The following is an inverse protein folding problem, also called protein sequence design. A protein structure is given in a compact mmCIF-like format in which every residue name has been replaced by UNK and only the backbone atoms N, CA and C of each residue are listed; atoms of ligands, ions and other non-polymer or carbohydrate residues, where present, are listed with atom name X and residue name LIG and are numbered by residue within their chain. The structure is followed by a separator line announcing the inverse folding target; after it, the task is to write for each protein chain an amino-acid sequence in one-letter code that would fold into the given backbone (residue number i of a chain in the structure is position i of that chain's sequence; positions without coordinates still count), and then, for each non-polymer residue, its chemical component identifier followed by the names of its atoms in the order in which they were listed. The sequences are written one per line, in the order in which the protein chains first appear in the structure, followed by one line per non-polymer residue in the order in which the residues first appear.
data_IF_254977791407
#
_entry.id   IF_254977791407
#
_cell.length_a   1.000
_cell.length_b   1.000
_cell.length_c   1.000
_cell.angle_alpha   90.00
_cell.angle_beta   90.00
_cell.angle_gamma   90.00
#
_symmetry.space_group_name_H-M   'P 1'
#
loop_
_entity.id
_entity.type
_entity.pdbx_description
1 polymer ?
#
# COMPACT_ATOMS: atom_id res chain seq x y z
N UNK A 1 20.14 -16.02 -20.75
CA UNK A 1 19.68 -17.86 -21.40
C UNK A 1 18.50 -17.76 -20.17
N UNK A 2 18.18 -16.92 -18.59
CA UNK A 2 17.17 -17.46 -17.92
C UNK A 2 16.11 -16.31 -18.86
N UNK A 3 16.00 -15.39 -18.86
CA UNK A 3 14.93 -14.51 -19.35
C UNK A 3 14.58 -14.39 -20.73
N UNK A 4 15.21 -15.35 -21.94
CA UNK A 4 14.91 -15.89 -22.57
C UNK A 4 14.01 -16.83 -22.23
N UNK A 5 14.44 -17.78 -21.88
CA UNK A 5 13.25 -19.09 -21.28
C UNK A 5 12.18 -18.32 -20.39
N UNK A 6 12.20 -17.26 -19.31
CA UNK A 6 10.81 -16.99 -18.72
C UNK A 6 9.94 -16.45 -20.01
N UNK A 7 10.30 -15.55 -21.01
CA UNK A 7 9.87 -14.88 -21.63
C UNK A 7 9.12 -16.11 -22.61
N UNK A 8 10.14 -17.00 -22.94
CA UNK A 8 9.15 -18.17 -24.02
C UNK A 8 8.16 -18.80 -23.28
N UNK A 9 8.27 -19.00 -21.80
CA UNK A 9 7.36 -19.80 -20.95
C UNK A 9 5.80 -18.65 -20.94
N UNK A 10 6.13 -17.71 -20.45
CA UNK A 10 5.12 -16.50 -20.83
C UNK A 10 4.03 -16.50 -21.81
N UNK A 11 4.87 -16.14 -23.03
CA UNK A 11 4.33 -16.10 -24.46
C UNK A 11 3.52 -17.58 -24.63
N UNK A 12 4.01 -18.62 -24.52
CA UNK A 12 3.10 -19.42 -24.91
C UNK A 12 1.91 -19.26 -23.84
N UNK A 13 2.23 -19.22 -22.64
CA UNK A 13 1.03 -19.11 -21.93
C UNK A 13 -0.22 -18.45 -22.40
N UNK A 14 0.29 -16.94 -22.64
CA UNK A 14 -0.24 -16.12 -23.02
C UNK A 14 -1.55 -16.32 -24.33
N UNK A 15 -0.28 -17.20 -25.33
CA UNK A 15 -0.83 -17.92 -26.79
C UNK A 15 -1.96 -18.55 -26.29
N UNK A 16 -2.20 -19.34 -24.95
CA UNK A 16 -2.87 -20.40 -24.77
C UNK A 16 -4.38 -19.78 -24.23
N UNK A 17 -4.26 -18.60 -23.35
CA UNK A 17 -5.12 -18.00 -22.18
C UNK A 17 -4.58 -16.45 -22.30
N UNK A 18 -5.24 -15.12 -23.04
CA UNK A 18 -5.29 -13.95 -22.31
C UNK A 18 -6.36 -14.15 -21.71
N UNK A 19 -6.23 -12.96 -20.61
CA UNK A 19 -7.45 -12.21 -19.73
C UNK A 19 -8.02 -11.46 -20.54
N UNK A 20 -9.81 -11.31 -20.20
CA UNK A 20 -10.07 -10.67 -21.14
C UNK A 20 -10.17 -9.14 -21.18
N UNK A 21 -10.40 -8.51 -22.43
CA UNK A 21 -9.64 -7.10 -22.60
C UNK A 21 -8.47 -7.14 -22.78
N UNK A 22 -7.68 -8.06 -22.64
CA UNK A 22 -5.87 -8.05 -23.24
C UNK A 22 -6.05 -8.62 -24.65
N UNK A 23 -4.85 -8.28 -25.30
CA UNK A 23 -4.53 -8.62 -26.66
C UNK A 23 -3.62 -8.47 -26.91
N UNK A 24 -2.36 -10.02 -27.75
CA UNK A 24 -1.05 -9.45 -27.90
C UNK A 24 -1.07 -9.19 -29.50
N UNK A 25 -0.37 -8.04 -29.62
CA UNK A 25 -0.20 -6.91 -30.55
C UNK A 25 1.35 -7.26 -31.32
N UNK A 26 2.36 -7.68 -30.66
CA UNK A 26 3.44 -7.88 -31.27
C UNK A 26 4.05 -8.50 -30.48
N UNK A 27 4.94 -9.53 -30.69
CA UNK A 27 5.68 -10.71 -29.64
C UNK A 27 6.62 -11.30 -30.77
N UNK A 28 7.18 -11.01 -31.35
CA UNK A 28 8.00 -11.53 -32.51
C UNK A 28 10.02 -11.47 -31.83
N UNK A 29 9.92 -10.48 -30.77
CA UNK A 29 11.42 -10.98 -30.65
C UNK A 29 10.92 -10.47 -28.89
N UNK A 30 12.02 -10.90 -28.38
CA UNK A 30 11.79 -10.95 -27.14
C UNK A 30 12.81 -10.20 -26.19
N UNK A 31 12.63 -9.11 -27.32
CA UNK A 31 13.31 -7.40 -26.22
C UNK A 31 11.96 -7.11 -26.49
N UNK A 32 11.03 -6.76 -26.87
CA UNK A 32 9.55 -5.61 -27.37
C UNK A 32 9.09 -6.61 -27.62
N UNK A 33 7.48 -6.63 -26.54
CA UNK A 33 6.60 -6.56 -26.74
C UNK A 33 5.48 -5.80 -26.67
N UNK A 34 4.24 -5.78 -27.13
CA UNK A 34 3.11 -4.43 -27.73
C UNK A 34 1.86 -5.46 -27.14
N UNK A 35 0.89 -5.21 -26.50
CA UNK A 35 -0.56 -5.21 -25.78
C UNK A 35 -1.47 -4.54 -26.01
N UNK A 36 -2.25 -4.83 -26.52
CA UNK A 36 -3.93 -3.61 -26.34
C UNK A 36 -4.46 -4.23 -24.88
N UNK A 37 -4.67 -3.54 -24.55
CA UNK A 37 -5.41 -3.53 -23.29
C UNK A 37 -7.09 -2.76 -23.19
N UNK A 38 -8.19 -3.24 -22.74
CA UNK A 38 -9.54 -2.59 -22.76
C UNK A 38 -10.09 -2.00 -21.64
N UNK A 39 -10.74 -1.43 -20.72
CA UNK A 39 -11.61 -1.48 -19.66
C UNK A 39 -12.46 -1.98 -20.10
N UNK A 40 -13.01 -2.63 -18.96
CA UNK A 40 -14.35 -3.71 -19.42
C UNK A 40 -15.50 -3.38 -18.77
N UNK A 41 -15.28 -3.01 -17.89
CA UNK A 41 -16.48 -1.98 -17.14
C UNK A 41 -17.07 -1.17 -17.56
N UNK A 42 -18.23 -0.48 -17.48
CA UNK A 42 -18.78 1.02 -17.89
C UNK A 42 -17.97 2.07 -17.05
N UNK A 43 -16.80 2.37 -17.14
CA UNK A 43 -15.66 3.42 -16.78
C UNK A 43 -16.21 4.47 -17.98
N UNK A 44 -16.38 5.72 -17.83
CA UNK A 44 -17.25 6.68 -18.88
C UNK A 44 -16.08 7.82 -19.38
N UNK A 45 -14.71 6.80 -18.62
CA UNK A 45 -13.62 7.69 -19.37
C UNK A 45 -12.68 7.21 -19.97
N UNK A 46 -13.04 5.74 -19.99
CA UNK A 46 -12.65 4.92 -20.89
C UNK A 46 -13.52 3.58 -21.88
N UNK A 47 -14.38 4.28 -22.30
CA UNK A 47 -15.65 3.47 -22.61
C UNK A 47 -15.44 3.34 -23.97
N UNK A 48 -15.71 1.68 -24.19
CA UNK A 48 -15.27 1.36 -25.46
C UNK A 48 -13.88 1.75 -26.39
N UNK A 49 -12.52 2.39 -25.16
CA UNK A 49 -11.20 2.77 -25.56
C UNK A 49 -10.32 1.56 -25.79
N UNK A 50 -9.61 1.16 -26.50
CA UNK A 50 -8.92 0.41 -26.44
C UNK A 50 -7.13 1.14 -26.51
N UNK A 51 -6.25 0.74 -25.24
CA UNK A 51 -4.78 1.43 -25.12
C UNK A 51 -3.55 0.68 -25.53
N UNK A 52 -2.73 0.91 -26.38
CA UNK A 52 -1.51 0.01 -26.46
C UNK A 52 -0.17 0.02 -25.32
N UNK A 53 0.18 -0.62 -24.67
CA UNK A 53 1.24 -0.97 -24.02
C UNK A 53 2.45 -1.49 -24.85
N UNK A 54 3.45 -1.08 -24.64
CA UNK A 54 4.90 -1.51 -24.89
C UNK A 54 5.86 -1.87 -23.77
N UNK A 55 5.37 -3.04 -24.18
CA UNK A 55 6.94 -3.86 -22.85
C UNK A 55 8.64 -3.85 -23.54
N UNK A 56 9.08 -3.70 -23.18
CA UNK A 56 10.76 -3.28 -23.20
C UNK A 56 11.53 -4.44 -22.36
N UNK A 57 11.96 -5.37 -22.47
CA UNK A 57 12.76 -6.43 -21.53
C UNK A 57 14.38 -6.47 -21.98
N UNK A 58 14.78 -6.47 -20.35
CA UNK A 58 16.44 -6.25 -20.29
C UNK A 58 16.69 -7.84 -19.87
N UNK A 59 17.63 -7.90 -20.41
CA UNK A 59 18.53 -9.34 -20.38
C UNK A 59 18.39 -10.26 -18.67
N UNK A 60 18.04 -9.27 -17.80
CA UNK A 60 18.12 -9.28 -16.36
C UNK A 60 16.76 -9.12 -15.84
N UNK A 61 15.79 -9.98 -16.91
CA UNK A 61 14.38 -10.03 -16.67
C UNK A 61 14.22 -11.37 -16.09
N UNK A 62 13.64 -11.79 -14.70
CA UNK A 62 12.48 -11.21 -14.34
C UNK A 62 13.07 -10.74 -12.93
N UNK A 63 14.14 -10.42 -12.81
CA UNK A 63 15.13 -10.45 -11.90
C UNK A 63 14.54 -8.92 -11.57
N UNK A 64 14.68 -7.57 -12.57
CA UNK A 64 14.63 -6.63 -12.95
C UNK A 64 13.56 -6.33 -14.02
N UNK A 65 12.58 -5.31 -13.64
CA UNK A 65 11.11 -5.07 -14.30
C UNK A 65 11.93 -4.85 -15.34
N UNK A 66 10.62 -5.00 -16.46
CA UNK A 66 10.68 -4.88 -18.04
C UNK A 66 9.74 -3.22 -17.82
N UNK A 67 10.37 -2.37 -19.19
CA UNK A 67 10.37 -1.05 -18.88
C UNK A 67 8.74 -1.07 -19.09
N UNK A 68 7.77 -0.34 -18.86
CA UNK A 68 5.99 -0.76 -19.49
C UNK A 68 5.80 0.65 -19.63
N UNK A 69 5.27 1.42 -21.03
CA UNK A 69 4.86 2.52 -21.15
C UNK A 69 3.85 2.36 -21.97
N UNK A 70 2.44 3.29 -22.37
CA UNK A 70 1.43 3.55 -23.08
C UNK A 70 2.44 4.15 -24.44
N UNK A 71 1.96 3.47 -25.24
CA UNK A 71 2.52 4.31 -26.47
C UNK A 71 1.27 4.86 -27.62
N UNK A 72 1.59 6.08 -28.48
CA UNK A 72 0.15 6.23 -29.03
C UNK A 72 0.75 5.83 -30.79
N UNK A 73 -0.52 5.26 -30.99
CA UNK A 73 -0.52 4.58 -32.25
C UNK A 73 -1.23 5.43 -32.87
N UNK A 74 -0.55 6.15 -34.19
CA UNK A 74 -1.15 7.34 -34.94
C UNK A 74 -2.16 6.38 -36.24
N UNK A 75 -3.04 6.81 -37.24
CA UNK A 75 -4.26 6.36 -37.90
C UNK A 75 -3.70 5.91 -39.01
N UNK A 76 -2.11 6.28 -39.22
CA UNK A 76 -1.31 6.01 -40.24
C UNK A 76 -1.16 4.15 -40.32
N UNK A 77 -1.28 4.11 -38.46
CA UNK A 77 -0.76 2.39 -38.20
C UNK A 77 -1.86 1.21 -38.29
N UNK A 78 -2.82 1.86 -38.51
CA UNK A 78 -4.43 1.09 -37.87
C UNK A 78 -5.05 1.89 -37.51
N UNK A 79 -6.07 1.35 -36.46
CA UNK A 79 -6.52 1.68 -35.20
C UNK A 79 -6.12 2.63 -34.51
N UNK A 80 -6.25 4.23 -34.25
CA UNK A 80 -5.75 5.25 -32.62
C UNK A 80 -5.87 4.55 -32.10
N UNK A 81 -4.49 4.65 -31.20
CA UNK A 81 -4.55 4.30 -30.05
C UNK A 81 -4.08 5.72 -29.11
N UNK A 82 -4.71 6.34 -28.47
CA UNK A 82 -4.48 7.70 -27.54
C UNK A 82 -3.66 6.99 -26.30
N UNK A 83 -3.10 8.05 -25.47
CA UNK A 83 -2.14 7.47 -24.28
C UNK A 83 -3.42 7.54 -23.33
N UNK A 84 -4.09 6.97 -21.98
CA UNK A 84 -5.23 7.03 -21.65
C UNK A 84 -4.73 8.05 -20.60
N UNK A 85 -5.40 9.07 -20.58
CA UNK A 85 -5.78 10.68 -19.38
C UNK A 85 -5.98 9.67 -17.70
N UNK A 86 -4.97 10.22 -16.95
CA UNK A 86 -5.00 9.14 -15.30
C UNK A 86 -3.94 10.23 -14.87
N UNK A 87 -4.10 9.74 -13.65
CA UNK A 87 -3.16 10.86 -12.45
C UNK A 87 -1.88 9.67 -12.49
N UNK A 88 -1.43 9.26 -12.92
CA UNK A 88 -0.41 8.17 -12.42
C UNK A 88 0.23 8.18 -14.19
N UNK A 89 -0.15 8.56 -14.98
CA UNK A 89 -0.09 8.47 -16.69
C UNK A 89 0.21 9.64 -17.27
N UNK A 90 2.18 9.96 -17.45
CA UNK A 90 2.49 11.38 -18.14
C UNK A 90 1.86 11.27 -19.42
N UNK A 91 1.92 12.41 -20.45
CA UNK A 91 1.23 12.84 -21.67
C UNK A 91 2.19 11.80 -22.75
N UNK A 92 3.27 11.57 -22.33
CA UNK A 92 4.29 10.87 -23.23
C UNK A 92 4.05 8.94 -23.06
N UNK A 93 3.39 8.61 -22.05
CA UNK A 93 2.68 7.17 -22.07
C UNK A 93 3.37 6.67 -20.77
N UNK A 94 4.50 7.46 -20.03
CA UNK A 94 5.19 6.77 -19.01
C UNK A 94 4.05 6.38 -17.72
N UNK A 95 4.36 5.32 -16.76
CA UNK A 95 3.41 4.92 -16.06
C UNK A 95 4.50 4.98 -14.49
N UNK A 96 3.81 6.12 -13.61
CA UNK A 96 4.58 6.53 -12.44
C UNK A 96 3.72 5.64 -11.19
N UNK A 97 4.28 4.19 -11.13
CA UNK A 97 3.22 2.81 -10.30
C UNK A 97 4.49 2.40 -10.29
N UNK A 98 4.36 2.35 -8.55
CA UNK A 98 5.38 1.47 -7.65
C UNK A 98 5.60 -0.08 -8.35
N UNK A 99 4.37 -0.87 -8.82
CA UNK A 99 4.83 -2.46 -10.00
C UNK A 99 5.89 -2.13 -10.55
N UNK A 100 5.73 -1.37 -11.07
CA UNK A 100 6.73 -0.97 -12.42
C UNK A 100 8.54 -0.78 -11.71
N UNK A 101 8.11 -0.31 -10.93
CA UNK A 101 9.40 0.53 -10.16
C UNK A 101 10.61 -0.34 -9.10
N UNK A 102 11.69 -0.35 -9.43
CA UNK A 102 13.01 -1.29 -8.50
C UNK A 102 12.39 -1.51 -6.79
N UNK A 103 11.37 -0.62 -6.02
CA UNK A 103 11.21 -1.06 -5.29
C UNK A 103 10.02 -2.12 -4.80
N UNK A 104 8.99 -1.63 -5.61
CA UNK A 104 7.52 -2.65 -5.88
C UNK A 104 7.56 -3.95 -6.60
N UNK A 105 8.82 -4.00 -7.66
CA UNK A 105 8.82 -5.18 -8.57
C UNK A 105 9.37 -6.39 -8.12
N UNK A 106 8.14 -7.30 -8.32
CA UNK A 106 8.70 -8.56 -7.48
C UNK A 106 9.07 -9.98 -9.20
N UNK A 107 10.16 -10.39 -9.09
CA UNK A 107 10.50 -11.59 -10.41
C UNK A 107 8.79 -12.08 -10.42
N UNK A 108 7.97 -12.41 -9.87
CA UNK A 108 6.80 -13.22 -9.64
C UNK A 108 6.04 -12.45 -10.85
N UNK A 109 6.25 -11.47 -10.46
CA UNK A 109 4.69 -10.41 -11.97
C UNK A 109 5.68 -11.60 -12.99
N UNK A 110 4.63 -11.27 -14.52
CA UNK A 110 4.29 -11.75 -15.45
C UNK A 110 3.90 -10.19 -16.50
N UNK A 111 4.03 -10.36 -17.34
CA UNK A 111 3.24 -10.08 -18.60
C UNK A 111 1.75 -9.63 -18.49
N UNK A 112 1.22 -10.52 -18.03
CA UNK A 112 -0.03 -11.07 -18.26
C UNK A 112 -0.43 -10.19 -16.70
N UNK A 113 0.71 -10.18 -15.44
CA UNK A 113 -0.31 -10.09 -13.86
C UNK A 113 0.05 -8.51 -14.38
N UNK A 114 1.33 -7.88 -15.06
CA UNK A 114 1.49 -5.75 -15.24
C UNK A 114 0.05 -5.50 -15.93
N UNK A 115 -0.23 -6.61 -17.04
CA UNK A 115 -1.54 -5.49 -18.19
C UNK A 115 -2.55 -6.07 -17.03
N UNK A 116 -3.16 -7.05 -16.58
CA UNK A 116 -4.12 -7.22 -15.48
C UNK A 116 -3.85 -6.07 -14.37
N UNK A 117 -2.57 -5.57 -13.97
CA UNK A 117 -3.07 -4.22 -12.56
C UNK A 117 -3.42 -3.46 -13.15
N UNK A 118 -2.63 -2.75 -14.67
CA UNK A 118 -2.83 -1.26 -15.72
C UNK A 118 -3.90 -1.71 -15.69
N UNK A 119 -5.11 -2.82 -16.08
CA UNK A 119 -6.23 -2.81 -16.60
C UNK A 119 -7.24 -2.14 -14.98
N UNK A 120 -7.03 -2.66 -14.15
CA UNK A 120 -7.66 -2.64 -12.64
C UNK A 120 -7.37 -1.13 -12.71
N UNK A 121 -6.20 -0.60 -12.48
CA UNK A 121 -6.06 0.57 -12.19
C UNK A 121 -6.67 1.74 -13.21
N UNK A 122 -6.80 1.28 -14.36
CA UNK A 122 -7.70 2.24 -15.25
C UNK A 122 -9.15 1.77 -14.77
N UNK A 123 -9.69 0.61 -14.67
CA UNK A 123 -10.95 0.26 -14.16
C UNK A 123 -11.70 1.38 -13.28
N UNK A 124 -10.61 1.27 -12.01
CA UNK A 124 -10.57 2.26 -10.44
C UNK A 124 -10.79 3.88 -11.37
N UNK A 125 -10.26 4.33 -11.59
CA UNK A 125 -10.09 6.03 -12.05
C UNK A 125 -11.24 6.79 -12.15
N UNK A 126 -11.23 7.37 -11.65
CA UNK A 126 -12.16 8.54 -11.46
C UNK A 126 -12.10 9.96 -11.87
N UNK A 127 -10.69 9.87 -12.43
CA UNK A 127 -10.23 11.45 -12.34
C UNK A 127 -9.73 11.61 -14.04
N UNK A 128 -10.27 12.66 -14.56
CA UNK A 128 -9.99 12.92 -15.99
C UNK A 128 -8.61 14.23 -15.82
N UNK A 129 -7.91 13.11 -15.49
CA UNK A 129 -6.11 14.60 -15.34
C UNK A 129 -5.17 13.77 -15.55
N UNK A 130 -4.05 14.28 -15.44
CA UNK A 130 -2.72 14.10 -15.83
C UNK A 130 -1.63 14.30 -14.19
N UNK A 131 -0.90 13.42 -14.03
CA UNK A 131 0.49 13.73 -13.20
C UNK A 131 0.17 15.07 -12.86
N UNK A 132 0.17 15.81 -11.41
CA UNK A 132 1.16 16.89 -11.03
C UNK A 132 2.59 17.17 -11.88
N UNK A 133 2.68 18.28 -12.81
CA UNK A 133 3.95 18.34 -13.19
C UNK A 133 4.17 17.80 -14.52
N UNK A 134 3.49 17.03 -15.06
CA UNK A 134 3.11 16.09 -16.32
C UNK A 134 4.56 17.16 -17.40
N UNK A 135 4.06 18.38 -17.50
CA UNK A 135 4.54 19.04 -18.83
C UNK A 135 6.21 19.61 -18.29
N UNK A 136 6.75 19.21 -17.01
CA UNK A 136 7.88 19.57 -16.18
C UNK A 136 8.40 18.68 -16.60
N UNK A 137 7.82 17.66 -16.25
CA UNK A 137 8.29 15.80 -16.37
C UNK A 137 8.90 15.88 -17.95
N UNK A 138 8.32 16.06 -19.20
CA UNK A 138 8.42 15.53 -20.26
C UNK A 138 9.30 16.47 -20.46
N UNK A 139 9.10 17.76 -20.20
CA UNK A 139 10.56 18.46 -20.43
C UNK A 139 11.89 18.01 -20.30
N UNK A 140 11.80 17.87 -19.17
CA UNK A 140 13.50 17.83 -18.31
C UNK A 140 13.48 16.25 -18.08
N UNK A 141 12.69 15.63 -17.96
CA UNK A 141 13.43 13.92 -18.14
C UNK A 141 14.27 13.33 -19.02
N UNK A 142 15.25 13.00 -18.92
CA UNK A 142 16.29 12.28 -20.11
C UNK A 142 16.72 10.99 -19.27
N UNK A 143 16.23 10.53 -18.50
CA UNK A 143 16.48 9.19 -17.68
C UNK A 143 15.78 8.35 -19.04
N UNK A 144 16.34 7.12 -18.71
CA UNK A 144 15.20 5.86 -18.98
C UNK A 144 14.53 5.45 -17.78
N UNK A 145 12.88 4.97 -18.44
CA UNK A 145 12.03 4.71 -17.63
C UNK A 145 12.15 3.69 -16.44
N UNK A 146 13.29 3.06 -16.45
CA UNK A 146 13.29 2.25 -15.46
C UNK A 146 14.64 2.81 -14.35
N UNK A 147 14.76 3.81 -14.73
CA UNK A 147 16.05 4.93 -13.83
C UNK A 147 15.23 6.05 -13.40
N UNK A 148 13.94 6.37 -13.34
CA UNK A 148 13.37 7.09 -12.97
C UNK A 148 12.85 6.75 -11.83
N UNK A 149 12.83 7.62 -10.63
CA UNK A 149 12.64 7.30 -9.23
C UNK A 149 11.37 8.52 -8.80
N UNK A 150 10.46 7.44 -9.47
CA UNK A 150 9.03 8.34 -9.14
C UNK A 150 8.68 8.91 -7.67
N UNK A 151 8.66 10.03 -7.14
CA UNK A 151 8.36 10.68 -6.00
C UNK A 151 7.10 10.74 -5.56
N UNK A 152 5.95 9.66 -5.29
CA UNK A 152 4.66 10.22 -4.96
C UNK A 152 4.31 11.62 -4.39
N UNK A 153 3.50 12.18 -4.60
CA UNK A 153 2.93 13.11 -3.93
C UNK A 153 2.49 13.04 -2.87
N UNK A 154 1.67 11.97 -3.02
CA UNK A 154 0.39 12.04 -1.86
C UNK A 154 0.72 10.30 -1.08
N UNK A 155 2.14 9.91 -1.11
CA UNK A 155 2.06 8.73 -0.24
C UNK A 155 1.43 8.54 1.42
N UNK A 156 1.61 9.77 1.96
CA UNK A 156 1.12 9.78 3.81
C UNK A 156 0.21 10.41 3.84
N UNK A 157 -1.15 10.01 3.50
CA UNK A 157 -3.00 10.49 3.82
C UNK A 157 -2.84 10.66 5.33
N UNK A 158 -2.35 9.70 6.14
CA UNK A 158 -2.34 9.64 7.32
C UNK A 158 -1.27 10.06 8.44
N UNK A 159 0.01 10.69 7.88
CA UNK A 159 1.60 11.02 8.33
C UNK A 159 1.50 12.08 7.92
N UNK A 160 2.55 13.02 8.30
CA UNK A 160 3.04 13.88 7.68
C UNK A 160 4.47 14.39 8.27
N UNK A 161 5.62 14.22 7.95
CA UNK A 161 6.81 14.26 8.75
C UNK A 161 7.31 15.58 9.47
N UNK A 162 6.15 16.62 9.26
CA UNK A 162 6.50 17.83 9.47
C UNK A 162 5.53 17.67 10.70
N UNK A 163 4.46 17.36 10.82
CA UNK A 163 3.61 17.46 11.78
C UNK A 163 3.07 16.35 12.96
N UNK A 164 3.21 14.93 12.29
CA UNK A 164 3.72 13.26 12.82
C UNK A 164 4.58 13.06 14.08
N UNK A 165 4.59 13.45 14.90
CA UNK A 165 5.80 13.89 15.85
C UNK A 165 6.30 12.47 16.19
N UNK A 166 5.75 11.59 16.58
CA UNK A 166 6.70 10.23 16.98
C UNK A 166 6.13 8.71 16.66
N UNK A 167 6.85 8.20 16.28
CA UNK A 167 6.19 6.47 16.05
C UNK A 167 6.60 5.54 17.38
N UNK A 168 5.39 4.75 17.90
CA UNK A 168 5.51 4.17 19.11
C UNK A 168 5.70 2.76 18.99
N UNK A 169 6.85 2.20 18.73
CA UNK A 169 6.58 0.55 18.47
C UNK A 169 7.09 0.01 19.89
N UNK A 170 6.01 -1.39 19.60
CA UNK A 170 5.87 -2.30 20.87
C UNK A 170 7.33 -3.09 21.07
N UNK A 171 8.00 -3.38 21.94
CA UNK A 171 9.48 -3.89 22.51
C UNK A 171 9.06 -4.71 22.74
N UNK A 172 9.85 -6.30 22.50
CA UNK A 172 10.35 -6.47 21.15
C UNK A 172 9.25 -6.11 20.08
N UNK A 173 9.99 -6.05 18.94
CA UNK A 173 8.96 -5.72 17.66
C UNK A 173 9.52 -6.34 16.16
N UNK A 174 8.65 -6.49 15.48
CA UNK A 174 8.72 -7.20 13.74
C UNK A 174 9.56 -6.04 13.17
N UNK A 175 11.16 -6.28 13.32
CA UNK A 175 12.22 -5.30 12.73
C UNK A 175 12.16 -4.91 11.53
N UNK A 176 11.30 -5.48 10.64
CA UNK A 176 10.95 -4.71 9.46
C UNK A 176 10.34 -3.29 9.38
N UNK A 177 9.79 -3.35 10.25
CA UNK A 177 9.17 -1.89 10.34
C UNK A 177 9.76 -0.60 10.18
N UNK A 178 11.07 -1.32 11.23
CA UNK A 178 12.24 0.24 10.91
C UNK A 178 12.23 0.68 10.03
N UNK A 179 12.32 0.18 8.76
CA UNK A 179 12.75 0.66 7.91
C UNK A 179 11.75 1.33 6.72
N UNK A 180 10.36 0.69 7.39
CA UNK A 180 9.19 1.01 6.63
C UNK A 180 9.11 2.69 7.05
N UNK A 181 8.76 2.76 8.64
CA UNK A 181 9.27 4.30 9.17
C UNK A 181 9.85 5.15 8.77
N UNK A 182 11.32 4.59 8.63
CA UNK A 182 12.40 5.46 8.32
C UNK A 182 12.58 6.31 6.93
N UNK A 183 11.81 5.46 5.71
CA UNK A 183 11.29 5.37 4.09
C UNK A 183 10.57 6.28 4.33
N UNK A 184 9.56 6.35 5.40
CA UNK A 184 8.54 7.29 5.30
C UNK A 184 8.72 8.74 5.79
N UNK A 185 10.16 8.85 6.40
CA UNK A 185 10.80 10.25 6.94
C UNK A 185 10.47 10.21 8.01
N UNK A 186 10.32 9.06 9.31
CA UNK A 186 10.38 9.17 10.29
C UNK A 186 12.07 8.46 11.12
N UNK A 187 12.88 8.46 10.44
CA UNK A 187 14.16 8.32 10.70
C UNK A 187 14.72 8.97 11.80
N UNK A 188 15.34 8.44 13.31
CA UNK A 188 15.30 9.19 14.74
C UNK A 188 13.98 9.73 15.42
N UNK A 189 12.70 8.83 14.86
CA UNK A 189 11.72 9.81 15.56
C UNK A 189 11.21 7.91 16.08
N UNK A 190 11.36 6.97 16.17
CA UNK A 190 11.29 6.02 16.53
C UNK A 190 10.90 5.92 17.61
N UNK A 191 10.27 5.54 19.03
CA UNK A 191 10.78 4.81 20.24
C UNK A 191 9.96 3.97 20.96
N UNK A 192 10.56 2.97 21.19
CA UNK A 192 10.05 1.55 22.28
C UNK A 192 9.59 1.63 23.25
N UNK A 193 8.46 0.95 23.44
CA UNK A 193 7.31 0.92 24.50
C UNK A 193 7.60 -0.54 24.99
N UNK A 194 7.90 -1.00 26.26
CA UNK A 194 7.97 -2.17 26.70
C UNK A 194 6.60 -3.43 26.22
N UNK A 195 6.66 -4.45 26.66
CA UNK A 195 5.57 -5.58 26.31
C UNK A 195 5.74 -6.21 27.89
N UNK A 196 4.57 -6.59 28.39
CA UNK A 196 4.11 -7.81 29.21
C UNK A 196 3.46 -8.87 28.72
N UNK A 197 3.27 -10.06 29.16
CA UNK A 197 2.35 -11.48 29.25
C UNK A 197 1.54 -10.88 28.44
N UNK A 198 0.66 -9.32 28.53
CA UNK A 198 -0.88 -9.42 27.92
C UNK A 198 -0.26 -8.18 26.42
N UNK A 199 0.83 -8.50 26.51
CA UNK A 199 1.52 -7.31 24.88
C UNK A 199 1.63 -5.73 25.46
N UNK A 200 1.86 -5.32 24.55
CA UNK A 200 2.34 -3.42 24.59
C UNK A 200 1.66 -3.05 25.96
N UNK A 201 2.52 -2.53 27.12
CA UNK A 201 2.39 -1.87 28.35
C UNK A 201 1.60 -0.74 27.55
N UNK A 202 0.34 -0.56 27.85
CA UNK A 202 -0.21 0.95 27.63
C UNK A 202 -0.32 1.93 29.15
N UNK A 203 0.02 1.99 30.06
CA UNK A 203 0.26 2.37 31.00
C UNK A 203 2.35 3.00 30.63
N UNK A 204 3.04 2.27 30.47
CA UNK A 204 4.33 2.83 29.76
C UNK A 204 3.92 3.60 28.37
N UNK A 205 3.62 3.07 27.46
CA UNK A 205 3.06 4.19 26.57
C UNK A 205 2.15 5.35 26.88
N UNK A 206 1.23 5.41 27.70
CA UNK A 206 0.73 6.63 28.00
C UNK A 206 1.88 7.28 28.77
N UNK A 207 2.49 7.11 29.94
CA UNK A 207 3.59 7.67 30.51
C UNK A 207 4.76 8.43 29.65
N UNK A 208 4.87 7.79 28.38
CA UNK A 208 5.87 8.50 27.95
C UNK A 208 5.13 9.13 26.56
N UNK A 209 3.70 9.04 26.11
CA UNK A 209 3.19 9.63 25.19
C UNK A 209 2.97 11.39 26.24
N UNK A 210 3.01 10.76 27.56
CA UNK A 210 2.50 12.60 28.41
C UNK A 210 3.84 13.06 28.64
N UNK A 211 4.81 12.41 28.37
CA UNK A 211 6.04 12.98 28.96
C UNK A 211 6.79 13.50 27.55
N UNK A 212 6.60 13.46 26.38
CA UNK A 212 6.49 14.25 25.01
C UNK A 212 5.98 15.03 24.50
N UNK A 213 4.44 15.06 25.17
CA UNK A 213 3.43 15.99 24.98
C UNK A 213 4.18 17.36 25.97
N UNK A 214 4.52 16.62 27.17
CA UNK A 214 4.87 17.83 28.16
C UNK A 214 6.24 18.50 27.89
N UNK A 215 7.17 17.97 26.91
CA UNK A 215 8.47 19.01 26.74
C UNK A 215 8.05 19.59 25.53
N UNK A 216 7.14 18.51 24.44
CA UNK A 216 7.14 19.76 23.09
C UNK A 216 6.72 20.69 22.93
N UNK A 217 5.50 21.49 24.13
CA UNK A 217 4.50 22.29 24.17
C UNK A 217 5.17 23.66 23.67
N UNK A 218 6.66 23.87 23.70
CA UNK A 218 7.34 24.94 23.58
C UNK A 218 7.97 24.62 21.85
N UNK A 219 7.87 24.33 20.96
CA UNK A 219 8.24 24.03 20.09
C UNK A 219 7.58 23.64 18.57
N UNK A 220 6.11 24.24 18.70
CA UNK A 220 5.47 23.83 17.51
C UNK A 220 5.39 25.18 16.66
N UNK A 221 6.21 23.60 15.42
CA UNK A 221 6.09 24.15 13.75
C UNK A 221 4.83 24.11 13.41
N UNK A 222 3.76 25.24 13.44
CA UNK A 222 2.42 25.08 12.07
C UNK A 222 2.76 24.96 11.13
N UNK A 223 3.56 24.88 10.74
CA UNK A 223 4.09 24.50 8.72
C UNK A 223 2.96 23.72 8.04
N UNK A 224 1.96 24.28 7.82
CA UNK A 224 0.95 23.42 7.27
C UNK A 224 2.29 22.89 5.28
N UNK A 225 2.30 21.84 5.15
CA UNK A 225 3.06 21.54 4.60
C UNK A 225 2.05 21.05 3.09
N UNK A 226 0.91 20.41 3.64
CA UNK A 226 -0.39 19.74 2.96
C UNK A 226 -1.48 20.55 2.81
N UNK A 227 -2.01 20.58 1.42
CA UNK A 227 -3.36 21.22 1.29
C UNK A 227 -4.25 20.53 1.76
N UNK A 228 -5.51 21.20 2.42
CA UNK A 228 -6.58 20.34 3.26
C UNK A 228 -7.21 19.59 2.44
N UNK A 229 -7.39 18.11 2.11
CA UNK A 229 -8.16 16.92 1.43
C UNK A 229 -9.20 16.61 2.37
N UNK A 230 -10.97 16.24 1.99
CA UNK A 230 -11.73 15.52 2.57
C UNK A 230 -11.48 14.27 3.13
N UNK A 231 -10.42 13.88 2.46
CA UNK A 231 -10.24 11.94 2.93
C UNK A 231 -8.78 12.32 3.57
N UNK A 232 -8.45 13.36 4.26
CA UNK A 232 -7.25 13.10 4.71
C UNK A 232 -7.08 13.40 6.36
N UNK A 233 -6.31 13.07 7.45
CA UNK A 233 -6.25 13.29 8.45
C UNK A 233 -5.13 13.19 9.00
N UNK A 234 -4.36 13.94 9.61
CA UNK A 234 -2.75 14.09 10.03
C UNK A 234 -2.73 13.55 11.48
N UNK A 235 -2.33 12.32 11.64
CA UNK A 235 -2.20 11.86 13.00
C UNK A 235 -1.00 12.77 13.61
N UNK A 236 -1.36 13.19 15.10
CA UNK A 236 0.13 13.47 15.63
C UNK A 236 0.69 12.53 16.35
N UNK A 237 0.54 11.30 16.29
CA UNK A 237 1.47 10.00 16.90
C UNK A 237 0.67 8.81 15.88
N UNK A 238 1.81 7.55 15.76
CA UNK A 238 1.89 6.56 15.12
C UNK A 238 1.79 5.68 16.14
N UNK A 239 0.83 4.68 16.91
CA UNK A 239 1.43 3.09 17.59
C UNK A 239 1.56 1.88 16.64
N UNK A 240 2.70 1.68 16.64
CA UNK A 240 2.63 -0.12 15.77
C UNK A 240 2.54 -0.99 17.37
N UNK A 241 1.73 -1.99 16.73
CA UNK A 241 1.71 -3.82 17.66
C UNK A 241 1.34 -4.12 16.25
N UNK A 242 1.21 -5.57 17.28
CA UNK A 242 1.19 -7.14 16.77
C UNK A 242 0.23 -7.61 17.77
N UNK A 243 -1.01 -6.89 17.72
CA UNK A 243 -2.01 -7.73 18.91
C UNK A 243 -2.45 -9.06 19.16
N UNK A 244 -2.34 -10.25 18.50
CA UNK A 244 -2.05 -11.19 18.03
C UNK A 244 -1.16 -12.24 18.20
N UNK A 245 -0.33 -13.03 18.76
CA UNK A 245 0.54 -13.71 18.23
C UNK A 245 1.92 -13.03 18.19
N UNK A 246 1.88 -11.85 18.46
CA UNK A 246 2.63 -10.81 18.66
C UNK A 246 4.25 -11.63 18.10
N UNK A 247 4.77 -10.84 17.06
CA UNK A 247 6.46 -11.06 17.01
C UNK A 247 7.59 -10.21 17.55
N UNK A 248 8.12 -10.79 18.46
CA UNK A 248 9.00 -12.33 18.59
C UNK A 248 8.37 -12.91 19.15
N UNK A 249 7.25 -12.66 20.49
CA UNK A 249 7.11 -12.46 21.48
C UNK A 249 5.78 -13.78 21.75
N UNK A 250 4.88 -13.94 20.82
CA UNK A 250 3.92 -14.76 20.85
C UNK A 250 2.92 -14.13 22.48
N UNK A 251 2.82 -12.99 22.53
CA UNK A 251 1.80 -12.05 23.31
C UNK A 251 0.59 -12.32 22.71
N UNK A 252 -0.65 -12.29 23.36
CA UNK A 252 -1.88 -11.75 22.70
C UNK A 252 -2.81 -10.73 24.11
N UNK A 253 -3.01 -9.64 23.17
CA UNK A 253 -3.47 -8.28 23.74
C UNK A 253 -5.01 -8.72 24.31
N UNK A 254 -5.60 -8.96 25.81
CA UNK A 254 -6.65 -8.97 26.12
C UNK A 254 -7.71 -7.93 26.24
N UNK A 255 -8.98 -8.24 25.84
CA UNK A 255 -9.82 -7.01 25.35
C UNK A 255 -9.62 -6.21 26.04
N UNK A 256 -9.64 -5.76 27.75
CA UNK A 256 -9.48 -5.06 28.40
C UNK A 256 -8.13 -4.13 28.02
N UNK A 257 -7.20 -5.06 27.37
CA UNK A 257 -5.51 -4.05 26.90
C UNK A 257 -6.00 -3.24 25.96
N UNK A 258 -6.64 -3.85 24.64
CA UNK A 258 -7.17 -3.22 23.46
C UNK A 258 -7.87 -2.15 23.71
N UNK A 259 -9.07 -2.17 24.11
CA UNK A 259 -9.94 -1.22 25.05
C UNK A 259 -8.95 -0.04 25.84
N UNK A 260 -7.84 -0.47 26.50
CA UNK A 260 -6.87 0.59 27.05
C UNK A 260 -6.36 1.24 26.05
N UNK A 261 -6.13 0.29 25.35
CA UNK A 261 -5.00 1.14 24.08
C UNK A 261 -5.67 2.38 23.16
N UNK A 262 -7.11 2.19 22.71
CA UNK A 262 -7.69 2.68 21.86
C UNK A 262 -8.17 4.22 22.83
N UNK A 263 -8.20 3.97 24.54
CA UNK A 263 -8.38 5.00 24.72
C UNK A 263 -7.23 6.20 24.92
N UNK A 264 -6.13 5.56 24.88
CA UNK A 264 -4.77 6.32 24.87
C UNK A 264 -4.77 6.72 23.09
N UNK A 265 -5.02 6.17 22.36
CA UNK A 265 -4.82 6.17 21.28
C UNK A 265 -5.86 7.83 20.49
N UNK A 266 -6.77 7.37 21.06
CA UNK A 266 -8.03 8.97 21.33
C UNK A 266 -7.58 10.26 21.90
N UNK A 267 -6.75 9.82 22.66
CA UNK A 267 -6.64 11.09 23.79
C UNK A 267 -5.71 11.52 23.20
N UNK A 268 -4.27 11.36 22.71
CA UNK A 268 -2.86 11.54 21.83
C UNK A 268 -3.51 11.95 20.41
N UNK A 269 -4.45 11.55 19.71
CA UNK A 269 -4.58 11.60 18.31
C UNK A 269 -3.61 10.94 17.79
N UNK A 270 -3.55 9.63 18.68
CA UNK A 270 -2.56 8.61 17.67
C UNK A 270 -3.40 7.65 16.87
N UNK A 271 -2.56 7.24 15.82
CA UNK A 271 -3.39 6.15 14.90
C UNK A 271 -2.50 5.18 15.71
N UNK A 272 -3.44 4.01 15.89
CA UNK A 272 -2.99 2.05 16.22
C UNK A 272 -2.86 1.40 14.91
N UNK A 273 -1.69 1.56 14.38
CA UNK A 273 -1.13 0.25 12.96
C UNK A 273 -1.03 -0.72 13.90
N UNK A 274 -2.34 -1.62 13.25
CA UNK A 274 -2.29 -3.42 13.67
C UNK A 274 -1.95 -4.17 12.81
N UNK A 275 -0.68 -4.93 13.38
CA UNK A 275 -0.02 -5.99 12.07
C UNK A 275 -0.63 -7.55 12.73
N UNK A 276 -2.08 -7.53 11.51
CA UNK A 276 -3.10 -8.65 12.10
C UNK A 276 -2.92 -9.76 11.40
N UNK A 277 -1.18 -9.94 10.77
CA UNK A 277 -1.30 -10.97 10.15
C UNK A 277 -1.67 -12.66 10.29
N UNK A 278 -1.91 -12.79 11.85
CA UNK A 278 -1.86 -13.64 12.34
C UNK A 278 -2.91 -13.71 13.02
N UNK A 279 -3.92 -13.07 13.32
CA UNK A 279 -5.60 -12.89 13.61
C UNK A 279 -5.97 -13.92 13.74
N UNK A 280 -6.56 -14.92 11.82
CA UNK A 280 -7.09 -15.86 11.87
C UNK A 280 -6.27 -17.41 12.19
N UNK A 281 -4.74 -17.02 12.57
CA UNK A 281 -4.08 -18.30 13.62
C UNK A 281 -4.60 -18.83 14.82
N UNK A 282 -5.72 -18.48 15.38
CA UNK A 282 -6.54 -18.83 16.36
C UNK A 282 -7.24 -19.68 16.50
N UNK A 283 -6.34 -21.35 16.83
CA UNK A 283 -6.98 -22.69 16.23
C UNK A 283 -7.99 -23.29 18.28
N UNK A 284 -8.07 -22.43 19.01
CA UNK A 284 -8.88 -22.35 20.37
C UNK A 284 -7.34 -23.52 20.79
N UNK A 285 -8.07 -24.10 22.39
CA UNK A 285 -6.88 -24.92 23.37
C UNK A 285 -7.78 -25.77 22.78
N UNK A 286 -6.94 -27.02 22.11
CA UNK A 286 -7.31 -28.47 21.41
C UNK A 286 -6.76 -29.26 22.84
N UNK A 287 -7.28 -28.70 23.99
CA UNK A 287 -6.85 -29.68 25.51
C UNK A 287 -8.66 -29.96 25.75
N UNK A 288 -8.84 -31.06 26.13
CA UNK A 288 -10.44 -31.64 26.09
C UNK A 288 -11.76 -31.45 26.97
N UNK A 289 -10.82 -30.03 27.80
CA UNK A 289 -11.59 -29.93 28.71
C UNK A 289 -12.03 -28.04 28.91
N UNK A 290 -11.62 -27.35 28.23
CA UNK A 290 -11.52 -25.99 28.32
C UNK A 290 -12.79 -25.51 27.44
N UNK A 291 -13.75 -25.14 27.63
CA UNK A 291 -14.57 -23.99 26.61
C UNK A 291 -13.90 -23.61 25.69
N UNK A 292 -14.06 -23.19 25.04
CA UNK A 292 -13.57 -22.54 23.46
C UNK A 292 -13.25 -21.03 23.95
N UNK A 293 -12.29 -20.28 24.24
CA UNK A 293 -12.20 -19.17 24.48
C UNK A 293 -12.17 -18.37 23.36
N UNK A 294 -13.45 -17.47 23.41
CA UNK A 294 -13.55 -16.91 21.44
C UNK A 294 -12.36 -15.99 21.92
N UNK A 295 -11.81 -15.59 20.35
CA UNK A 295 -10.79 -14.81 20.29
C UNK A 295 -11.10 -13.26 21.22
N UNK A 296 -10.20 -12.59 21.76
CA UNK A 296 -10.26 -10.98 21.94
C UNK A 296 -10.76 -10.42 20.23
N UNK A 297 -11.63 -9.69 20.50
CA UNK A 297 -12.36 -8.80 18.58
C UNK A 297 -11.01 -8.39 18.62
N UNK A 298 -10.85 -7.72 17.64
CA UNK A 298 -9.35 -6.86 17.18
C UNK A 298 -9.55 -5.51 17.44
N UNK A 299 -8.39 -5.04 17.79
CA UNK A 299 -8.56 -3.63 17.61
C UNK A 299 -9.18 -2.67 17.09
N UNK A 300 -9.33 -2.96 15.47
CA UNK A 300 -10.61 -2.10 14.89
C UNK A 300 -11.87 -2.39 15.23
N UNK A 301 -11.92 -3.43 15.71
CA UNK A 301 -13.44 -4.01 15.98
C UNK A 301 -13.68 -3.66 17.21
N UNK A 302 -13.04 -3.35 18.53
CA UNK A 302 -12.89 -2.59 19.21
C UNK A 302 -13.19 -0.92 19.21
N UNK A 303 -12.69 -0.17 18.57
CA UNK A 303 -12.43 0.94 18.42
C UNK A 303 -14.43 1.76 17.62
N UNK A 304 -14.63 0.24 16.56
CA UNK A 304 -16.15 0.52 16.53
C UNK A 304 -17.02 0.48 17.35
N UNK A 305 -16.83 -0.51 18.44
CA UNK A 305 -18.34 -0.60 19.10
C UNK A 305 -17.46 0.52 21.39
N UNK A 306 -16.45 1.12 21.00
CA UNK A 306 -15.78 1.39 22.37
C UNK A 306 -17.00 2.81 22.65
N UNK A 307 -16.75 2.95 23.97
CA UNK A 307 -17.57 4.27 23.85
C UNK A 307 -18.63 4.96 23.28
N UNK A 308 -19.74 3.82 22.19
CA UNK A 308 -19.85 4.87 21.02
C UNK A 308 -19.69 4.60 20.06
N UNK A 309 -18.40 4.32 19.40
CA UNK A 309 -17.74 4.38 18.16
C UNK A 309 -16.65 5.42 18.27
N UNK A 310 -15.86 5.45 17.09
CA UNK A 310 -14.72 6.36 16.67
C UNK A 310 -14.91 7.67 17.26
N UNK A 311 -14.44 8.62 17.58
CA UNK A 311 -14.35 10.13 17.82
C UNK A 311 -14.83 11.07 16.82
N UNK A 312 -14.11 10.54 15.47
CA UNK A 312 -14.25 10.77 14.39
C UNK A 312 -14.37 10.04 13.14
N UNK A 313 -14.67 10.45 12.00
CA UNK A 313 -14.79 9.53 10.83
C UNK A 313 -14.18 8.77 10.35
N UNK A 314 -12.97 9.18 10.92
CA UNK A 314 -11.45 8.60 10.41
C UNK A 314 -11.12 7.16 11.57
N UNK A 315 -11.39 7.76 12.62
CA UNK A 315 -11.25 6.86 14.17
C UNK A 315 -9.60 6.88 14.14
N UNK A 316 -9.03 5.92 14.74
CA UNK A 316 -7.62 5.41 15.19
C UNK A 316 -7.08 4.61 15.13
N UNK A 317 -7.85 3.50 14.46
CA UNK A 317 -7.39 1.94 14.38
C UNK A 317 -7.26 1.55 12.47
N UNK A 318 -6.33 1.22 12.39
CA UNK A 318 -6.51 0.38 11.72
C UNK A 318 -5.82 -0.98 11.23
N UNK A 319 -6.15 -1.96 10.82
CA UNK A 319 -6.06 -3.64 10.61
C UNK A 319 -5.30 -3.96 9.68
N UNK A 320 -3.73 -4.74 9.45
CA UNK A 320 -3.51 -4.47 8.51
C UNK A 320 -3.16 -5.89 8.25
N UNK A 321 -3.90 -6.57 7.23
CA UNK A 321 -3.84 -7.76 6.72
C UNK A 321 -3.12 -8.48 5.88
N UNK A 322 -2.77 -10.14 5.89
CA UNK A 322 -1.71 -10.34 4.67
C UNK A 322 -2.42 -11.72 4.57
N UNK A 323 -2.67 -12.50 3.00
CA UNK A 323 -2.62 -13.72 2.62
C UNK A 323 -0.76 -14.40 2.98
N UNK A 324 -0.19 -13.89 2.91
CA UNK A 324 0.92 -14.89 3.53
C UNK A 324 1.36 -15.59 4.42
N UNK A 325 0.40 -15.32 5.04
CA UNK A 325 0.70 -16.65 6.52
C UNK A 325 -0.16 -17.50 6.69
N UNK A 326 -1.49 -17.52 5.46
CA UNK A 326 -2.95 -17.70 5.37
C UNK A 326 -2.90 -18.89 4.24
N UNK A 327 -2.54 -18.61 3.20
CA UNK A 327 -2.32 -19.30 1.57
C UNK A 327 -0.42 -19.34 1.43
N UNK A 328 -0.13 -18.20 1.40
CA UNK A 328 1.44 -18.11 1.25
C UNK A 328 1.99 -17.25 0.65
N UNK A 329 3.37 -16.58 1.27
CA UNK A 329 3.92 -15.67 0.98
C UNK A 329 4.08 -15.25 -0.59
N UNK A 330 4.28 -15.71 -1.42
CA UNK A 330 4.33 -15.50 -2.92
C UNK A 330 2.91 -14.59 -3.33
N UNK A 331 1.72 -14.88 -2.84
CA UNK A 331 0.55 -13.83 -3.22
C UNK A 331 0.70 -12.43 -3.77
N UNK A 332 1.55 -12.03 -2.80
CA UNK A 332 1.57 -10.48 -2.76
C UNK A 332 0.38 -9.63 -2.65
N UNK A 333 -0.40 -10.46 -1.88
CA UNK A 333 -1.70 -9.44 -1.84
C UNK A 333 -1.68 -9.84 -0.34
N UNK A 334 -2.19 -8.61 0.20
CA UNK A 334 -2.96 -8.05 1.47
C UNK A 334 -4.35 -6.96 1.80
N UNK A 335 -4.89 -6.88 2.65
CA UNK A 335 -5.89 -5.87 2.68
C UNK A 335 -5.35 -5.04 4.22
N UNK A 336 -6.69 -3.69 3.86
CA UNK A 336 -6.36 -3.02 5.05
C UNK A 336 -7.95 -2.93 5.48
N UNK A 337 -8.23 -2.88 7.11
CA UNK A 337 -9.81 -2.44 7.91
C UNK A 337 -9.47 -1.49 8.46
N UNK A 338 -10.43 -0.83 8.35
CA UNK A 338 -11.05 0.36 9.32
C UNK A 338 -12.37 1.10 8.96
N UNK A 339 -12.21 2.53 9.46
CA UNK A 339 -13.51 2.79 9.54
C UNK A 339 -14.16 3.42 7.58
N UNK A 340 -15.05 3.56 6.67
CA UNK A 340 -15.20 3.87 5.88
C UNK A 340 -14.45 4.67 4.88
N UNK A 341 -14.51 6.10 6.11
CA UNK A 341 -13.29 7.35 5.52
C UNK A 341 -12.20 7.52 5.93
N UNK A 342 -11.33 6.10 6.38
CA UNK A 342 -10.14 5.70 6.87
C UNK A 342 -9.84 4.87 5.53
N UNK A 343 -10.63 4.15 5.19
CA UNK A 343 -9.80 2.89 3.67
C UNK A 343 -10.15 3.38 2.60
N UNK A 344 -11.15 4.88 2.47
CA UNK A 344 -11.31 5.51 1.31
C UNK A 344 -9.95 6.65 1.21
N UNK A 345 -9.25 6.78 2.26
CA UNK A 345 -8.82 8.09 2.15
C UNK A 345 -6.75 7.33 2.31
N UNK A 346 -7.28 5.56 2.61
CA UNK A 346 -6.16 5.08 2.66
C UNK A 346 -5.86 4.63 1.33
N UNK A 347 -7.22 4.50 0.10
CA UNK A 347 -7.04 4.28 -1.48
C UNK A 347 -7.49 5.29 -2.13
N UNK A 348 -6.64 6.85 -1.58
CA UNK A 348 -5.83 8.17 -2.31
C UNK A 348 -4.65 8.22 -2.14
N UNK A 349 -4.20 7.15 -1.36
CA UNK A 349 -2.42 7.26 -1.37
C UNK A 349 -1.56 6.45 -2.20
N UNK A 350 -1.31 7.03 -3.04
CA UNK A 350 -0.56 6.66 -4.62
C UNK A 350 0.56 6.88 -5.32
#
# INVERSE_FOLDING_TARGET
MFATKRLGKELLKMKDHVPPGIEIVKSDTLEEWQMDIKVLDDNPLYFNQTYRLKFTFSNKYPIEPPEVQFIQCDASTGTPRTIPMHPHIYSNGIICLDLLGTAGWSPVQTVESVCMSLQSMLTANNRDERPPGDQEFITHNRRRIRDINFVYEDDNVFTEPAQTQRIWLVEPCYHLVFRVFEDAGFAGRMVGIPEDEGGMDVTALELALSGFESSEKASQSNQVTKPPRPYRKIYRHVIYCVPNFSNPSGTTMSRARREALVRVARRYDALVVCDDVYDFLNWGVVHASAAVAKPPPRIVDVDRELEGGPLDQFGNTVSNGSFSKLIGPGCRVGWAEGTEAFVYGLSQAY
#
